data_IF_888548761920
#
_entry.id   IF_888548761920
#
_cell.length_a   1.000
_cell.length_b   1.000
_cell.length_c   1.000
_cell.angle_alpha   90.00
_cell.angle_beta   90.00
_cell.angle_gamma   90.00
#
_symmetry.space_group_name_H-M   'P 1'
#
loop_
_entity.id
_entity.type
_entity.pdbx_description
1 polymer ?
#
# COMPACT_ATOMS: atom_id res chain seq x y z
N UNK A 1 -36.33 31.55 -24.53
CA UNK A 1 -36.96 30.28 -24.25
C UNK A 1 -35.65 29.24 -24.57
N UNK A 2 -34.91 28.31 -23.80
CA UNK A 2 -34.41 26.81 -23.61
C UNK A 2 -32.86 27.39 -23.61
N UNK A 3 -31.72 26.92 -22.66
CA UNK A 3 -31.37 25.37 -22.09
C UNK A 3 -30.89 24.87 -23.70
N UNK A 4 -30.08 24.52 -23.63
CA UNK A 4 -29.08 23.34 -22.13
C UNK A 4 -27.69 23.25 -22.12
N UNK A 5 -26.94 23.34 -21.03
CA UNK A 5 -25.63 23.09 -21.18
C UNK A 5 -25.61 21.37 -21.40
N UNK A 6 -23.69 20.99 -21.66
CA UNK A 6 -24.23 19.52 -22.32
C UNK A 6 -22.87 19.47 -21.45
N UNK A 7 -22.66 18.80 -19.76
CA UNK A 7 -21.91 18.42 -18.86
C UNK A 7 -21.75 17.20 -19.54
N UNK A 8 -20.84 16.47 -19.02
CA UNK A 8 -19.97 15.32 -18.90
C UNK A 8 -21.01 14.12 -18.41
N UNK A 9 -20.96 12.48 -18.74
CA UNK A 9 -20.75 11.80 -18.26
C UNK A 9 -20.18 10.46 -19.08
N UNK A 10 -19.09 10.06 -18.26
CA UNK A 10 -18.13 8.61 -18.19
C UNK A 10 -19.34 7.24 -17.81
N UNK A 11 -19.10 6.24 -18.44
CA UNK A 11 -19.75 5.71 -18.53
C UNK A 11 -18.76 4.23 -18.52
N UNK A 12 -18.29 3.65 -16.78
CA UNK A 12 -17.77 2.78 -16.81
C UNK A 12 -18.31 1.34 -16.69
N UNK A 13 -17.41 0.48 -17.69
CA UNK A 13 -18.19 -0.94 -17.78
C UNK A 13 -17.57 -1.74 -16.99
N UNK A 14 -18.01 -1.74 -15.75
CA UNK A 14 -18.25 -3.07 -14.90
C UNK A 14 -18.53 -4.42 -14.91
N UNK A 15 -17.26 -4.80 -15.51
CA UNK A 15 -17.15 -6.52 -15.59
C UNK A 15 -17.24 -7.00 -14.53
N UNK A 16 -18.02 -8.18 -13.81
CA UNK A 16 -17.40 -8.46 -12.70
C UNK A 16 -16.81 -10.45 -13.11
N UNK A 17 -15.97 -10.23 -12.86
CA UNK A 17 -15.36 -11.81 -12.70
C UNK A 17 -15.15 -12.06 -11.17
N UNK A 18 -16.27 -13.48 -11.25
CA UNK A 18 -15.74 -14.05 -9.85
C UNK A 18 -14.89 -14.77 -9.56
N UNK A 19 -13.73 -14.71 -8.87
CA UNK A 19 -12.52 -15.26 -9.13
C UNK A 19 -12.54 -16.21 -7.26
N UNK A 20 -12.28 -17.51 -7.62
CA UNK A 20 -12.69 -18.60 -7.18
C UNK A 20 -11.59 -18.51 -6.25
N UNK A 21 -11.47 -18.94 -4.74
CA UNK A 21 -9.91 -19.06 -4.16
C UNK A 21 -9.36 -20.70 -4.14
N UNK A 22 -8.50 -20.64 -4.73
CA UNK A 22 -7.89 -22.04 -4.79
C UNK A 22 -6.61 -22.15 -3.63
N UNK A 23 -7.26 -22.71 -2.39
CA UNK A 23 -5.78 -22.35 -1.60
C UNK A 23 -4.70 -24.06 -1.55
N UNK A 24 -3.77 -23.53 -2.35
CA UNK A 24 -2.57 -24.30 -2.50
C UNK A 24 -1.72 -24.10 -1.50
N UNK A 25 -1.36 -24.86 -0.58
CA UNK A 25 -0.32 -24.58 0.57
C UNK A 25 0.59 -25.38 -0.74
N UNK A 26 1.34 -24.36 -1.15
CA UNK A 26 2.85 -24.68 -1.99
C UNK A 26 3.92 -23.74 -1.07
N UNK A 27 4.98 -23.83 -0.96
CA UNK A 27 6.07 -23.16 0.03
C UNK A 27 6.68 -22.37 -1.37
N UNK A 28 5.89 -21.39 -1.67
CA UNK A 28 5.92 -20.36 -2.69
C UNK A 28 6.66 -19.29 -2.09
N UNK A 29 7.99 -19.22 -2.25
CA UNK A 29 9.21 -17.98 -1.62
C UNK A 29 8.37 -16.94 -2.45
N UNK A 30 7.29 -16.58 -1.18
CA UNK A 30 6.78 -15.32 -1.77
C UNK A 30 7.08 -14.30 -2.63
N UNK A 31 7.30 -13.76 -3.61
CA UNK A 31 8.06 -12.92 -4.45
C UNK A 31 7.54 -11.60 -4.10
N UNK A 32 9.12 -10.75 -3.99
CA UNK A 32 8.77 -9.23 -2.83
C UNK A 32 8.52 -8.47 -4.25
N UNK A 33 7.47 -7.92 -3.59
CA UNK A 33 7.10 -6.55 -5.27
C UNK A 33 8.47 -5.87 -5.43
N UNK A 34 8.51 -4.95 -6.50
CA UNK A 34 9.20 -4.44 -7.24
C UNK A 34 9.19 -3.04 -6.34
N UNK A 35 10.35 -2.78 -6.08
CA UNK A 35 10.07 -1.02 -5.41
C UNK A 35 9.93 -0.18 -6.25
N UNK A 36 8.78 0.91 -5.91
CA UNK A 36 8.41 2.07 -6.33
C UNK A 36 9.12 3.15 -6.25
N UNK A 37 10.29 3.69 -7.00
CA UNK A 37 11.82 4.96 -6.82
C UNK A 37 10.72 6.19 -6.46
N UNK A 38 9.95 6.31 -6.09
CA UNK A 38 9.65 7.61 -5.13
C UNK A 38 8.81 7.42 -4.39
N UNK A 39 8.82 8.19 -3.22
CA UNK A 39 8.35 8.60 -1.80
C UNK A 39 6.68 8.47 -2.18
N UNK A 40 5.81 7.91 -1.34
CA UNK A 40 3.99 8.36 -1.31
C UNK A 40 3.89 9.26 -0.89
N UNK A 41 4.85 10.41 0.17
CA UNK A 41 4.68 11.32 0.88
C UNK A 41 4.97 12.68 0.12
N UNK A 42 6.29 12.40 -0.07
CA UNK A 42 6.83 14.00 -0.48
C UNK A 42 7.01 13.95 -1.72
N UNK A 43 6.91 12.89 -2.64
CA UNK A 43 7.45 12.43 -4.21
C UNK A 43 8.71 12.87 -4.60
N UNK A 44 9.95 12.73 -3.80
CA UNK A 44 11.05 12.65 -3.62
C UNK A 44 11.64 11.32 -4.04
N UNK A 45 12.64 10.73 -4.15
CA UNK A 45 13.71 9.46 -4.76
C UNK A 45 14.80 9.50 -3.56
N UNK A 46 15.45 8.03 -3.53
CA UNK A 46 16.73 8.09 -2.87
C UNK A 46 17.41 9.76 -2.55
N UNK A 47 17.39 10.35 -3.15
CA UNK A 47 18.53 11.43 -3.06
C UNK A 47 18.13 12.94 -2.72
N UNK A 48 16.69 12.83 -2.60
CA UNK A 48 16.03 14.02 -2.31
C UNK A 48 14.69 13.66 -1.20
N UNK A 49 14.68 13.46 0.14
CA UNK A 49 13.71 13.72 0.80
C UNK A 49 13.21 14.79 0.79
N UNK A 50 12.18 15.41 1.52
CA UNK A 50 11.37 16.24 2.13
C UNK A 50 11.66 17.55 2.28
N UNK A 51 12.96 17.73 3.04
CA UNK A 51 14.27 18.63 3.80
C UNK A 51 15.18 18.73 2.15
N UNK A 52 15.05 18.04 0.98
CA UNK A 52 16.09 18.08 0.31
C UNK A 52 17.25 17.14 0.37
N UNK A 53 17.39 16.59 1.35
CA UNK A 53 18.75 15.66 1.55
C UNK A 53 18.57 14.03 1.18
N UNK A 54 19.67 13.77 1.11
CA UNK A 54 19.49 12.13 0.85
C UNK A 54 19.30 11.46 1.63
N UNK A 55 18.41 9.92 1.25
CA UNK A 55 17.85 9.61 2.14
C UNK A 55 17.39 8.25 1.65
N UNK A 56 17.76 7.28 2.16
CA UNK A 56 17.35 6.20 1.62
C UNK A 56 15.85 5.22 1.93
N UNK A 57 15.09 4.90 0.98
CA UNK A 57 13.52 5.20 0.71
C UNK A 57 13.38 3.02 1.44
N UNK A 58 12.73 3.08 2.59
CA UNK A 58 11.68 1.61 2.96
C UNK A 58 10.84 1.38 2.07
N UNK A 59 10.75 0.31 1.27
CA UNK A 59 9.75 -0.34 0.17
C UNK A 59 9.08 -1.30 1.14
N UNK A 60 7.69 -1.40 0.29
CA UNK A 60 6.95 -2.50 1.00
C UNK A 60 6.95 -3.77 0.28
N UNK A 61 7.28 -4.44 1.44
CA UNK A 61 7.99 -6.12 0.20
C UNK A 61 6.24 -6.53 -0.52
N UNK A 62 5.20 -6.01 -0.55
CA UNK A 62 3.75 -6.81 -0.69
C UNK A 62 3.05 -5.89 -1.77
N UNK A 63 3.04 -4.46 -2.34
CA UNK A 63 3.24 -3.29 -3.37
C UNK A 63 3.64 -2.88 -3.67
N UNK A 64 4.82 -2.73 -2.96
CA UNK A 64 6.47 -1.88 -3.67
C UNK A 64 6.17 -0.18 -3.37
N UNK A 65 5.32 0.09 -3.16
CA UNK A 65 4.71 1.49 -2.52
C UNK A 65 6.19 1.66 -1.02
N UNK A 66 6.94 3.06 -1.50
CA UNK A 66 7.92 3.04 -1.02
C UNK A 66 8.29 4.87 0.05
N UNK A 67 8.43 4.71 1.10
CA UNK A 67 8.37 5.94 1.72
C UNK A 67 10.39 6.39 2.61
N UNK A 68 10.39 7.23 2.44
CA UNK A 68 11.52 8.03 3.58
C UNK A 68 10.95 7.80 5.37
N UNK A 69 12.05 7.61 5.93
CA UNK A 69 11.97 7.19 7.11
C UNK A 69 11.41 8.44 7.88
N UNK A 70 12.21 9.65 7.49
CA UNK A 70 12.05 10.96 7.98
C UNK A 70 10.32 11.50 7.68
N UNK A 71 9.67 11.09 6.33
CA UNK A 71 8.19 11.32 6.07
C UNK A 71 7.41 10.02 6.51
N UNK A 72 7.71 9.07 7.15
CA UNK A 72 7.33 8.03 7.69
C UNK A 72 7.45 8.27 9.46
N UNK A 73 7.94 9.50 9.93
CA UNK A 73 8.58 9.41 11.25
C UNK A 73 8.87 8.37 12.02
N UNK A 74 9.42 7.36 11.07
CA UNK A 74 10.42 6.35 11.94
C UNK A 74 11.81 6.80 12.68
N UNK A 75 12.05 6.38 13.76
CA UNK A 75 13.04 6.33 14.57
C UNK A 75 14.39 5.24 13.74
N UNK A 76 15.40 6.02 14.04
CA UNK A 76 16.84 4.87 13.27
C UNK A 76 16.95 3.74 13.47
N UNK A 77 16.10 3.38 15.09
CA UNK A 77 15.92 1.96 15.72
C UNK A 77 15.52 0.89 15.21
N UNK A 78 14.12 1.98 15.04
CA UNK A 78 13.06 1.00 13.78
C UNK A 78 13.64 0.83 12.83
N UNK A 79 14.20 1.82 12.03
CA UNK A 79 14.56 1.44 10.53
C UNK A 79 15.72 0.60 10.26
N UNK A 80 16.70 -0.19 11.25
CA UNK A 80 17.36 -1.16 11.54
C UNK A 80 16.78 -2.16 11.55
N UNK A 81 15.49 -1.74 12.33
CA UNK A 81 14.85 -3.53 12.26
C UNK A 81 14.50 -3.48 11.20
N UNK A 82 13.17 -2.70 10.86
CA UNK A 82 12.57 -2.85 9.11
C UNK A 82 13.66 -3.53 8.10
N UNK A 83 14.57 -3.02 7.80
CA UNK A 83 15.50 -3.23 7.29
C UNK A 83 16.15 -4.93 6.84
N UNK A 84 15.73 -5.65 8.36
CA UNK A 84 16.15 -7.11 8.51
C UNK A 84 15.00 -7.77 8.57
N UNK A 85 13.22 -7.31 8.16
CA UNK A 85 12.44 -8.08 7.81
C UNK A 85 11.62 -7.54 6.56
N UNK A 86 10.72 -8.64 6.48
CA UNK A 86 9.58 -8.30 5.04
C UNK A 86 8.38 -7.24 5.83
N UNK A 87 8.95 -6.18 5.49
CA UNK A 87 8.11 -4.85 5.82
C UNK A 87 7.05 -5.07 5.04
N UNK A 88 6.01 -4.46 5.85
CA UNK A 88 4.73 -4.04 5.17
C UNK A 88 4.11 -2.28 5.33
N UNK A 89 4.05 -1.86 4.48
CA UNK A 89 3.03 -0.42 4.52
C UNK A 89 1.82 -0.75 5.38
N UNK A 90 1.16 0.57 5.48
CA UNK A 90 0.05 0.08 6.81
C UNK A 90 -0.93 -0.34 6.25
N UNK A 91 -1.32 0.04 4.94
CA UNK A 91 -2.50 -0.62 3.85
C UNK A 91 -2.33 -2.21 3.41
N UNK A 92 -0.60 -2.70 3.83
CA UNK A 92 -0.52 -4.75 3.25
C UNK A 92 -0.25 -5.10 4.67
N UNK A 93 -0.13 -4.58 5.77
CA UNK A 93 -0.28 -4.90 7.16
C UNK A 93 -1.13 -5.96 7.07
N UNK A 94 -0.93 -6.98 7.73
CA UNK A 94 -1.60 -8.57 7.87
C UNK A 94 -1.07 -8.87 9.44
N UNK A 95 -2.38 -9.21 9.96
CA UNK A 95 -2.17 -9.69 11.10
C UNK A 95 -1.60 -11.32 11.18
N UNK A 96 -0.64 -11.96 11.42
CA UNK A 96 0.52 -12.58 11.38
C UNK A 96 -0.44 -14.07 11.93
N UNK A 97 -0.98 -13.90 12.78
CA UNK A 97 -1.80 -15.19 13.36
C UNK A 97 -2.99 -15.76 12.31
N UNK A 98 -3.77 -14.37 11.45
CA UNK A 98 -4.89 -14.89 10.50
C UNK A 98 -4.52 -14.38 9.46
N UNK A 99 -3.70 -14.08 9.05
CA UNK A 99 -3.64 -13.32 7.64
C UNK A 99 -4.35 -12.33 6.81
N UNK A 100 -5.36 -11.48 7.72
CA UNK A 100 -6.40 -10.62 7.56
C UNK A 100 -6.38 -9.54 7.65
N UNK A 101 -6.44 -8.68 6.55
CA UNK A 101 -6.15 -6.98 6.61
C UNK A 101 -7.30 -6.40 7.86
N UNK A 102 -6.60 -5.10 8.11
CA UNK A 102 -7.84 -4.20 9.03
C UNK A 102 -9.01 -3.98 8.30
N UNK A 103 -9.21 -4.00 7.11
CA UNK A 103 -10.53 -4.28 6.52
C UNK A 103 -11.65 -5.27 6.56
N UNK A 104 -11.42 -6.37 7.22
CA UNK A 104 -12.31 -7.05 6.93
C UNK A 104 -12.87 -7.11 8.74
N UNK A 105 -13.12 -6.38 9.33
CA UNK A 105 -13.09 -6.39 10.83
C UNK A 105 -14.63 -5.17 10.82
N UNK A 106 -14.42 -4.13 9.84
CA UNK A 106 -15.67 -3.31 10.05
C UNK A 106 -17.27 -3.49 9.79
N UNK A 107 -17.37 -4.67 9.27
CA UNK A 107 -18.73 -5.11 9.19
C UNK A 107 -19.54 -6.32 9.95
N UNK A 108 -19.75 -6.12 11.40
CA UNK A 108 -20.31 -6.54 11.80
C UNK A 108 -21.00 -6.16 13.37
N UNK A 109 -22.06 -5.16 13.77
CA UNK A 109 -22.74 -4.23 14.02
C UNK A 109 -21.96 -3.47 14.64
N UNK A 110 -22.58 -2.31 13.74
CA UNK A 110 -22.72 -0.70 14.72
C UNK A 110 -23.98 -0.57 13.55
N UNK A 111 -25.22 -1.22 14.36
CA UNK A 111 -26.90 -0.86 14.27
C UNK A 111 -27.13 -1.51 15.25
N UNK A 112 -26.83 -1.62 16.62
CA UNK A 112 -28.48 -2.11 17.35
C UNK A 112 -27.58 -1.12 18.44
#
# INVERSE_FOLDING_TARGET
DRRSSSSTKAATTSTTTKRTRISSASHDKKKVAKPIGICGFCLGDNEKNANGVSEKMINCAECGNSGHPSCLQYSEKLVKKIRTIHWQCIDCKRCIGCNKSDDSVWNENLFI
#
